data_IF_097095410019
#
_entry.id   IF_097095410019
#
_cell.length_a   1.000
_cell.length_b   1.000
_cell.length_c   1.000
_cell.angle_alpha   90.00
_cell.angle_beta   90.00
_cell.angle_gamma   90.00
#
_symmetry.space_group_name_H-M   'P 1'
#
loop_
_entity.id
_entity.type
_entity.pdbx_description
1 polymer ?
#
# COMPACT_ATOMS: atom_id res chain seq x y z
N UNK A 1 -68.01 31.12 3.21
CA UNK A 1 -67.44 31.31 2.12
C UNK A 1 -66.09 31.78 1.88
N UNK A 2 -65.49 32.62 2.58
CA UNK A 2 -64.50 33.54 2.20
C UNK A 2 -63.14 32.68 2.83
N UNK A 3 -63.45 31.74 3.92
CA UNK A 3 -62.06 30.61 4.50
C UNK A 3 -61.30 30.02 3.32
N UNK A 4 -62.64 29.64 2.57
CA UNK A 4 -61.91 28.04 2.20
C UNK A 4 -61.49 28.35 0.32
N UNK A 5 -61.22 29.71 0.00
CA UNK A 5 -60.68 30.49 -0.99
C UNK A 5 -59.08 30.27 -0.75
N UNK A 6 -58.80 30.96 0.45
CA UNK A 6 -57.35 31.20 1.44
C UNK A 6 -56.38 30.02 1.53
N UNK A 7 -57.19 29.32 1.79
CA UNK A 7 -56.72 27.76 2.09
C UNK A 7 -56.17 26.90 0.49
N UNK A 8 -56.92 27.20 -0.17
CA UNK A 8 -56.64 26.69 -1.47
C UNK A 8 -55.11 27.53 -2.15
N UNK A 9 -55.16 28.72 -2.00
CA UNK A 9 -54.00 29.77 -2.73
C UNK A 9 -52.80 29.26 -2.21
N UNK A 10 -52.76 29.01 -0.69
CA UNK A 10 -51.29 28.21 -0.08
C UNK A 10 -51.35 27.38 -0.37
N UNK A 11 -52.17 26.54 -0.34
CA UNK A 11 -51.87 24.82 -0.85
C UNK A 11 -51.31 24.43 -1.70
N UNK A 12 -51.52 25.49 -3.10
CA UNK A 12 -50.89 25.17 -4.66
C UNK A 12 -49.48 26.74 -4.47
N UNK A 13 -49.55 27.23 -3.71
CA UNK A 13 -48.07 27.76 -3.42
C UNK A 13 -47.26 26.93 -2.77
N UNK A 14 -47.15 26.18 -1.94
CA UNK A 14 -46.11 25.23 -1.55
C UNK A 14 -46.34 24.20 -2.38
N UNK A 15 -46.58 23.42 -3.57
CA UNK A 15 -46.73 22.50 -4.20
C UNK A 15 -45.92 23.39 -5.02
N UNK A 16 -45.19 24.61 -5.34
CA UNK A 16 -44.73 25.28 -6.64
C UNK A 16 -43.14 25.79 -6.02
N UNK A 17 -43.04 25.04 -4.70
CA UNK A 17 -41.38 25.29 -4.10
C UNK A 17 -41.00 23.85 -3.98
N UNK A 18 -41.62 23.03 -4.00
CA UNK A 18 -40.73 21.51 -3.67
C UNK A 18 -40.57 21.21 -5.49
N UNK A 19 -40.51 21.64 -6.06
CA UNK A 19 -40.38 21.41 -7.79
C UNK A 19 -38.85 21.53 -8.06
N UNK A 20 -38.00 22.07 -7.38
CA UNK A 20 -36.49 21.81 -7.31
C UNK A 20 -35.82 21.02 -6.60
N UNK A 21 -35.80 19.28 -6.98
CA UNK A 21 -34.62 18.83 -6.31
C UNK A 21 -35.15 16.69 -6.64
N UNK A 22 -36.17 16.93 -7.39
CA UNK A 22 -36.51 15.41 -7.48
C UNK A 22 -36.73 14.74 -9.09
N UNK A 23 -36.53 15.10 -9.70
CA UNK A 23 -35.80 14.85 -11.37
C UNK A 23 -34.87 15.54 -11.69
N UNK A 24 -33.93 15.53 -11.37
CA UNK A 24 -32.18 15.48 -11.45
C UNK A 24 -31.48 14.80 -11.44
N UNK A 25 -31.78 13.34 -11.37
CA UNK A 25 -30.88 12.37 -12.07
C UNK A 25 -30.23 12.00 -12.57
N UNK A 26 -30.45 13.02 -13.93
CA UNK A 26 -29.11 12.88 -15.04
C UNK A 26 -28.43 13.40 -15.46
N UNK A 27 -27.07 12.74 -14.45
CA UNK A 27 -25.84 13.42 -14.88
C UNK A 27 -25.72 13.89 -16.16
N UNK A 28 -25.69 15.52 -16.63
CA UNK A 28 -25.34 15.95 -17.81
C UNK A 28 -24.17 15.31 -17.84
N UNK A 29 -23.94 14.34 -18.84
CA UNK A 29 -22.76 14.10 -19.68
C UNK A 29 -22.84 14.83 -20.41
N UNK A 30 -21.82 15.99 -19.96
CA UNK A 30 -21.18 16.81 -21.04
C UNK A 30 -20.88 16.17 -22.11
N UNK A 31 -21.26 17.20 -23.45
CA UNK A 31 -21.03 16.53 -25.03
C UNK A 31 -19.35 16.53 -25.23
N UNK A 32 -19.00 15.31 -25.00
CA UNK A 32 -17.81 14.73 -25.89
C UNK A 32 -17.50 15.97 -27.12
N UNK A 33 -16.53 16.78 -26.70
CA UNK A 33 -16.13 17.70 -27.67
C UNK A 33 -15.91 16.50 -28.96
N UNK A 34 -16.42 16.70 -30.17
CA UNK A 34 -15.36 15.93 -31.07
C UNK A 34 -14.09 16.15 -31.41
N UNK A 35 -12.92 15.60 -30.77
CA UNK A 35 -11.97 16.20 -31.40
C UNK A 35 -11.38 15.73 -32.74
N UNK A 36 -11.49 17.24 -33.35
CA UNK A 36 -11.48 16.92 -35.11
C UNK A 36 -9.83 16.83 -35.09
N UNK A 37 -9.37 15.88 -36.32
CA UNK A 37 -7.89 15.55 -36.46
C UNK A 37 -7.02 14.42 -36.10
N UNK A 38 -6.46 14.06 -36.71
CA UNK A 38 -5.38 13.09 -35.90
C UNK A 38 -4.84 13.14 -34.77
N UNK A 39 -4.82 12.15 -33.61
CA UNK A 39 -4.23 12.52 -32.40
C UNK A 39 -2.40 12.04 -32.80
N UNK A 40 -1.63 13.14 -32.75
CA UNK A 40 -0.38 12.79 -32.77
C UNK A 40 -0.21 12.38 -31.23
N UNK A 41 0.64 11.06 -30.71
CA UNK A 41 1.12 11.10 -29.30
C UNK A 41 2.58 12.32 -29.12
N UNK A 42 1.83 13.28 -28.08
CA UNK A 42 3.21 14.38 -27.61
C UNK A 42 4.17 13.36 -26.85
N UNK A 43 4.03 12.19 -26.48
CA UNK A 43 5.25 11.15 -25.65
C UNK A 43 5.62 10.22 -27.08
N UNK A 44 6.45 11.14 -27.80
CA UNK A 44 6.87 9.88 -28.65
C UNK A 44 7.50 8.67 -28.38
N UNK A 45 8.06 8.52 -27.12
CA UNK A 45 9.14 7.78 -25.87
C UNK A 45 8.45 6.93 -24.81
N UNK A 46 6.47 6.79 -25.54
CA UNK A 46 5.97 5.71 -24.76
C UNK A 46 6.38 4.55 -25.62
N UNK A 47 8.19 3.62 -25.27
CA UNK A 47 8.70 2.82 -25.97
C UNK A 47 7.41 1.24 -25.80
N UNK A 48 7.03 1.46 -27.13
CA UNK A 48 7.47 -0.03 -27.37
C UNK A 48 8.15 -0.69 -26.52
N UNK A 49 8.55 -2.18 -26.39
CA UNK A 49 9.50 -2.27 -26.16
C UNK A 49 10.33 -3.69 -26.89
N UNK A 50 10.30 -2.86 -28.00
CA UNK A 50 10.38 -3.11 -29.80
C UNK A 50 11.90 -4.39 -29.50
N UNK A 51 11.48 -5.20 -30.44
CA UNK A 51 12.92 -5.97 -30.18
C UNK A 51 13.86 -5.43 -30.46
N UNK A 52 15.36 -5.45 -30.24
CA UNK A 52 16.36 -4.85 -31.24
C UNK A 52 16.53 -5.49 -32.67
N UNK A 53 16.65 -5.12 -33.74
CA UNK A 53 16.65 -6.60 -34.98
C UNK A 53 18.36 -7.02 -34.67
N UNK A 54 19.19 -6.51 -34.51
CA UNK A 54 20.10 -7.04 -34.10
C UNK A 54 20.69 -8.07 -32.93
N UNK A 55 19.66 -8.24 -31.62
CA UNK A 55 19.84 -9.27 -31.08
C UNK A 55 18.63 -10.68 -31.31
N UNK A 56 17.72 -10.63 -32.54
CA UNK A 56 16.92 -11.60 -32.86
C UNK A 56 17.39 -12.90 -32.54
N UNK A 57 18.74 -13.00 -32.97
CA UNK A 57 18.98 -14.18 -33.17
C UNK A 57 19.88 -14.47 -32.00
N UNK A 58 20.22 -14.30 -31.15
CA UNK A 58 20.80 -14.00 -29.58
C UNK A 58 19.90 -15.25 -28.65
N UNK A 59 20.71 -17.09 -28.72
CA UNK A 59 20.01 -17.42 -27.85
C UNK A 59 19.79 -16.88 -26.34
N UNK A 60 18.71 -16.78 -25.89
CA UNK A 60 18.83 -16.46 -24.48
C UNK A 60 18.97 -18.24 -23.61
N UNK A 61 19.54 -18.01 -22.59
CA UNK A 61 19.39 -19.01 -21.57
C UNK A 61 19.29 -18.68 -20.93
N UNK A 62 17.98 -19.11 -20.18
CA UNK A 62 17.29 -19.22 -18.71
C UNK A 62 17.36 -19.91 -17.87
N UNK A 63 17.96 -19.65 -16.93
CA UNK A 63 17.95 -20.60 -15.50
C UNK A 63 17.57 -21.45 -15.35
N UNK A 64 17.66 -23.30 -14.79
CA UNK A 64 16.34 -24.30 -14.60
C UNK A 64 15.20 -22.93 -13.65
N UNK A 65 14.19 -23.79 -13.78
CA UNK A 65 12.91 -23.04 -13.20
C UNK A 65 12.95 -23.32 -11.63
N UNK A 66 12.58 -22.95 -10.41
CA UNK A 66 13.23 -23.27 -8.92
C UNK A 66 11.56 -23.09 -8.50
N UNK A 67 11.55 -23.92 -8.13
CA UNK A 67 9.99 -23.98 -7.12
C UNK A 67 10.30 -23.15 -6.09
N UNK A 68 9.25 -22.14 -5.94
CA UNK A 68 9.68 -21.03 -4.62
C UNK A 68 8.04 -21.40 -3.31
N UNK A 69 8.65 -21.66 -2.23
CA UNK A 69 7.73 -21.86 -0.96
C UNK A 69 7.26 -20.92 -0.55
N UNK A 70 8.37 -19.76 -0.18
CA UNK A 70 8.19 -18.55 0.13
C UNK A 70 8.35 -17.35 -0.30
N UNK A 71 7.53 -16.38 0.45
CA UNK A 71 7.49 -14.84 -0.70
C UNK A 71 7.61 -14.03 0.59
N UNK A 72 8.80 -13.60 1.10
CA UNK A 72 8.94 -13.01 2.76
C UNK A 72 8.74 -11.72 2.55
N UNK A 73 8.83 -11.24 1.44
CA UNK A 73 8.96 -9.71 1.29
C UNK A 73 8.68 -9.58 0.31
N UNK A 74 7.84 -8.03 0.14
CA UNK A 74 7.33 -7.32 -1.28
C UNK A 74 8.28 -7.17 -2.57
N UNK A 75 8.44 -7.96 -3.74
CA UNK A 75 9.21 -8.46 -4.78
C UNK A 75 9.93 -9.88 -4.42
N UNK A 76 9.66 -10.38 -3.54
CA UNK A 76 9.81 -11.71 -3.06
C UNK A 76 10.68 -11.83 -1.83
N UNK A 77 12.02 -11.38 -1.78
CA UNK A 77 12.95 -11.40 -0.94
C UNK A 77 13.59 -9.92 -0.57
N UNK A 78 14.72 -9.86 -0.08
CA UNK A 78 15.28 -8.92 0.28
C UNK A 78 16.17 -7.94 -0.70
N UNK A 79 16.24 -9.07 -1.39
CA UNK A 79 17.63 -8.21 -3.12
C UNK A 79 16.06 -7.84 -4.02
N UNK A 80 14.72 -8.35 -4.19
CA UNK A 80 14.08 -8.18 -4.76
C UNK A 80 14.20 -8.85 -6.40
N UNK A 81 14.68 -10.29 -6.21
CA UNK A 81 15.33 -10.64 -6.77
C UNK A 81 15.32 -12.28 -7.28
N UNK A 82 14.20 -12.41 -7.62
CA UNK A 82 13.57 -14.12 -7.48
C UNK A 82 13.70 -15.29 -8.76
N UNK A 83 14.67 -14.44 -9.85
CA UNK A 83 14.73 -15.60 -10.87
C UNK A 83 13.97 -16.09 -11.50
N UNK A 84 14.11 -17.43 -11.71
CA UNK A 84 12.62 -18.07 -12.59
C UNK A 84 12.42 -19.17 -12.12
N UNK A 85 11.36 -18.54 -11.52
CA UNK A 85 10.11 -19.21 -10.34
C UNK A 85 9.50 -20.05 -11.37
N UNK A 86 9.70 -21.32 -10.64
CA UNK A 86 8.36 -21.97 -10.99
C UNK A 86 7.39 -22.20 -11.05
N UNK A 87 6.22 -22.24 -12.23
CA UNK A 87 4.71 -22.05 -12.32
C UNK A 87 4.54 -23.33 -13.09
N UNK A 88 3.45 -23.85 -12.48
CA UNK A 88 2.21 -24.43 -13.15
C UNK A 88 2.00 -24.11 -14.47
N UNK A 89 1.42 -25.24 -15.35
CA UNK A 89 1.12 -25.31 -16.57
C UNK A 89 -0.44 -24.88 -16.61
N UNK A 90 -1.17 -25.75 -15.58
CA UNK A 90 -2.61 -25.35 -15.49
C UNK A 90 -2.58 -24.19 -14.34
N UNK A 91 -3.22 -22.82 -14.47
CA UNK A 91 -3.48 -22.34 -13.27
C UNK A 91 -4.83 -22.45 -12.61
N UNK A 92 -5.17 -22.57 -11.80
CA UNK A 92 -7.00 -22.05 -10.95
C UNK A 92 -6.63 -21.50 -9.64
N UNK A 93 -8.14 -21.32 -9.70
CA UNK A 93 -8.69 -20.66 -8.03
C UNK A 93 -8.45 -21.76 -7.49
N UNK A 94 -7.31 -21.36 -6.30
CA UNK A 94 -7.53 -22.23 -4.91
C UNK A 94 -8.99 -22.55 -3.92
N UNK A 95 -8.68 -21.02 -3.53
CA UNK A 95 -9.44 -20.34 -2.77
C UNK A 95 -9.09 -18.61 -2.74
N UNK A 96 -10.65 -18.10 -2.48
CA UNK A 96 -10.79 -16.49 -2.03
C UNK A 96 -10.88 -16.36 -0.80
N UNK A 97 -10.51 -15.35 -0.45
CA UNK A 97 -10.83 -14.37 1.09
C UNK A 97 -10.89 -13.05 0.92
N UNK A 98 -11.92 -12.17 1.61
CA UNK A 98 -12.19 -11.12 1.50
C UNK A 98 -11.60 -9.94 2.49
N UNK A 99 -10.74 -9.52 2.60
CA UNK A 99 -9.74 -8.06 3.45
C UNK A 99 -10.95 -7.24 3.30
N UNK A 100 -10.66 -5.83 4.43
CA UNK A 100 -10.92 -4.37 4.13
C UNK A 100 -9.94 -4.02 2.81
N UNK A 101 -10.74 -3.86 1.99
CA UNK A 101 -10.04 -3.53 0.85
C UNK A 101 -10.14 -1.79 0.61
N UNK A 102 -9.21 -1.25 -0.38
CA UNK A 102 -9.57 0.53 -0.53
C UNK A 102 -11.33 1.24 -0.75
N UNK A 103 -11.15 1.73 -0.40
CA UNK A 103 -11.97 3.23 0.07
C UNK A 103 -11.46 4.44 -0.51
N UNK A 104 -12.89 5.56 -0.27
CA UNK A 104 -12.83 6.60 -0.83
C UNK A 104 -11.40 7.47 -0.11
N UNK A 105 -11.22 7.33 1.13
CA UNK A 105 -10.07 7.81 1.70
C UNK A 105 -8.57 6.94 2.18
N UNK A 106 -8.76 5.70 1.86
CA UNK A 106 -7.66 4.83 2.11
C UNK A 106 -7.33 3.91 1.11
N UNK A 107 -6.09 3.62 0.65
CA UNK A 107 -5.87 2.77 -0.64
C UNK A 107 -5.61 1.28 0.22
N UNK A 108 -5.58 0.27 0.01
CA UNK A 108 -5.02 -1.07 0.09
C UNK A 108 -4.09 -0.38 -0.70
N UNK A 109 -2.36 -0.74 -0.26
CA UNK A 109 -0.94 -0.65 -0.31
C UNK A 109 0.14 -2.31 -0.97
N UNK A 110 -0.63 -2.33 0.34
CA UNK A 110 0.55 -3.59 0.60
C UNK A 110 0.27 -4.88 -0.37
N UNK A 111 1.26 -5.50 -0.81
CA UNK A 111 1.28 -6.76 -1.10
C UNK A 111 1.04 -7.51 -0.05
N UNK A 112 0.62 -9.01 -0.25
CA UNK A 112 0.96 -9.96 0.95
C UNK A 112 2.29 -10.53 0.70
N UNK A 113 2.44 -11.24 1.61
CA UNK A 113 3.76 -12.64 2.17
C UNK A 113 3.24 -13.64 2.31
N UNK A 114 4.28 -14.58 1.99
CA UNK A 114 3.72 -16.13 2.16
C UNK A 114 5.47 -16.65 3.23
N UNK A 115 5.54 -17.05 4.85
CA UNK A 115 5.87 -18.18 4.71
C UNK A 115 5.36 -19.00 5.58
N UNK A 116 6.56 -19.71 6.27
CA UNK A 116 5.50 -21.01 7.02
C UNK A 116 4.30 -21.64 6.62
N UNK A 117 3.77 -21.95 5.17
CA UNK A 117 2.57 -22.40 5.16
C UNK A 117 1.26 -21.09 5.50
N UNK A 118 1.98 -19.99 5.29
CA UNK A 118 1.29 -19.03 5.81
C UNK A 118 0.53 -17.86 5.11
N UNK A 119 -0.16 -17.07 4.56
CA UNK A 119 -0.58 -15.58 3.78
C UNK A 119 -0.05 -15.03 5.23
N UNK A 120 0.27 -13.83 4.94
CA UNK A 120 -0.15 -12.30 5.82
C UNK A 120 0.01 -11.26 5.04
N UNK A 121 -0.89 -10.51 5.71
CA UNK A 121 -1.36 -9.31 4.55
C UNK A 121 -1.51 -8.44 5.67
N UNK A 122 -1.99 -6.95 4.97
CA UNK A 122 -2.09 -5.75 5.66
C UNK A 122 -3.85 -5.06 5.09
N UNK A 123 -4.62 -5.00 5.94
CA UNK A 123 -5.23 -3.90 5.66
C UNK A 123 -5.75 -2.61 5.86
N UNK A 124 -6.60 -2.09 5.19
CA UNK A 124 -6.56 -0.49 5.00
C UNK A 124 -6.88 0.22 6.20
N UNK A 125 -7.20 -0.51 7.78
CA UNK A 125 -7.21 -0.35 8.75
C UNK A 125 -5.94 -0.91 9.79
N UNK A 126 -5.30 -1.22 9.07
CA UNK A 126 -3.53 -1.19 9.60
C UNK A 126 -3.82 -2.76 10.67
N UNK A 127 -4.51 -3.68 10.62
CA UNK A 127 -5.19 -5.07 10.78
C UNK A 127 -4.09 -5.56 10.02
N UNK A 128 -3.39 -6.52 11.01
CA UNK A 128 -2.59 -7.59 10.19
C UNK A 128 -3.12 -9.10 10.34
N UNK A 129 -3.80 -9.37 8.96
CA UNK A 129 -4.52 -11.10 9.16
C UNK A 129 -3.59 -12.00 8.20
N UNK A 130 -3.44 -13.31 8.83
CA UNK A 130 -2.91 -14.10 8.94
C UNK A 130 -4.19 -15.34 8.42
N UNK A 131 -3.94 -16.12 6.90
CA UNK A 131 -4.51 -16.73 6.65
C UNK A 131 -3.62 -18.16 6.16
N UNK A 132 -4.20 -19.71 6.35
CA UNK A 132 -3.48 -20.80 6.03
C UNK A 132 -3.16 -20.54 4.27
N UNK A 133 -2.35 -21.00 4.09
CA UNK A 133 -2.09 -21.00 2.10
C UNK A 133 -2.52 -21.97 1.28
N UNK A 134 -3.24 -23.14 2.09
CA UNK A 134 -3.38 -24.15 1.22
C UNK A 134 -5.08 -24.13 1.33
N UNK A 135 -5.82 -23.85 2.02
CA UNK A 135 -7.36 -23.57 2.66
C UNK A 135 -7.51 -22.12 2.57
N UNK A 136 -7.24 -21.24 2.68
CA UNK A 136 -7.52 -19.82 2.92
C UNK A 136 -8.19 -19.42 4.08
N UNK A 137 -8.18 -20.07 5.06
CA UNK A 137 -8.70 -20.47 6.47
C UNK A 137 -7.54 -19.12 7.27
N UNK A 138 -9.15 -18.59 7.75
CA UNK A 138 -8.46 -17.58 8.80
C UNK A 138 -7.65 -18.50 10.13
N UNK A 139 -6.51 -17.66 10.28
CA UNK A 139 -5.66 -18.38 11.95
C UNK A 139 -5.41 -16.85 12.68
N UNK A 140 -5.44 -15.88 12.94
CA UNK A 140 -5.42 -14.84 13.41
C UNK A 140 -5.43 -13.56 12.72
N UNK A 141 -6.08 -12.57 13.38
CA UNK A 141 -5.87 -11.15 13.35
C UNK A 141 -5.14 -10.38 14.32
N UNK A 142 -4.21 -9.30 14.22
CA UNK A 142 -3.98 -8.25 14.83
C UNK A 142 -3.45 -6.73 14.38
N UNK A 143 -3.39 -5.90 15.61
CA UNK A 143 -4.01 -4.85 15.37
C UNK A 143 -2.85 -3.86 15.31
N UNK A 144 -1.58 -3.37 13.87
CA UNK A 144 -0.70 -2.69 13.87
C UNK A 144 -0.81 -1.25 14.91
N UNK A 145 -0.11 -0.75 15.43
CA UNK A 145 -0.24 0.54 16.25
C UNK A 145 -1.56 0.34 17.44
N UNK A 146 -1.83 0.91 17.97
CA UNK A 146 -2.76 1.37 18.46
C UNK A 146 -4.14 1.29 17.84
N UNK A 147 -5.06 0.95 18.74
CA UNK A 147 -6.52 0.91 18.13
C UNK A 147 -6.93 1.88 18.01
N UNK A 148 -6.79 2.98 18.80
CA UNK A 148 -7.77 4.10 19.32
C UNK A 148 -7.04 5.30 18.14
N UNK A 149 -5.73 5.02 17.98
CA UNK A 149 -5.28 6.00 16.55
C UNK A 149 -5.48 5.57 15.45
N UNK A 150 -6.00 4.33 15.06
CA UNK A 150 -6.94 4.03 14.09
C UNK A 150 -8.61 4.58 13.78
N UNK A 151 -9.06 3.92 14.78
CA UNK A 151 -10.49 3.96 15.02
C UNK A 151 -10.89 5.77 14.56
N UNK A 152 -10.10 6.52 15.03
CA UNK A 152 -10.97 8.23 15.13
C UNK A 152 -11.45 8.42 16.48
N UNK A 153 -11.99 9.38 16.01
CA UNK A 153 -13.18 9.56 17.45
C UNK A 153 -14.17 10.65 16.51
N UNK A 154 -15.66 10.78 17.20
CA UNK A 154 -16.26 11.48 16.70
C UNK A 154 -16.70 12.87 17.45
N UNK A 155 -16.42 14.22 16.26
CA UNK A 155 -16.40 15.59 17.12
C UNK A 155 -17.78 15.73 17.90
N UNK A 156 -17.45 15.87 19.00
CA UNK A 156 -18.84 16.20 19.69
C UNK A 156 -19.23 17.85 19.45
N UNK A 157 -18.57 18.59 18.54
CA UNK A 157 -18.87 19.77 18.05
C UNK A 157 -19.77 19.58 16.53
N UNK A 158 -19.07 18.82 15.79
CA UNK A 158 -19.39 18.99 14.57
C UNK A 158 -20.47 17.54 14.12
N UNK A 159 -20.51 16.61 15.17
CA UNK A 159 -21.43 15.40 14.47
C UNK A 159 -20.21 14.69 13.50
N UNK A 160 -18.93 14.86 13.14
CA UNK A 160 -18.15 14.54 12.16
C UNK A 160 -17.06 13.39 12.87
N UNK A 161 -16.88 12.15 12.21
CA UNK A 161 -15.61 11.63 12.69
C UNK A 161 -14.44 12.63 12.12
N UNK A 162 -13.99 12.93 12.91
CA UNK A 162 -12.49 13.80 13.17
C UNK A 162 -11.57 12.48 13.78
N UNK A 163 -10.50 11.64 12.63
CA UNK A 163 -10.06 10.50 13.03
C UNK A 163 -9.47 10.59 11.42
N UNK A 164 -8.36 9.34 11.46
CA UNK A 164 -7.43 9.45 10.67
C UNK A 164 -7.55 9.03 8.86
N UNK A 165 -8.65 9.52 8.39
CA UNK A 165 -9.15 8.84 7.61
C UNK A 165 -8.43 8.93 6.36
N UNK A 166 -7.29 9.46 6.52
CA UNK A 166 -6.17 9.46 5.52
C UNK A 166 -5.16 8.97 5.67
N UNK A 167 -4.57 8.95 6.85
CA UNK A 167 -3.72 9.11 6.93
C UNK A 167 -3.24 6.87 7.92
N UNK A 168 -4.05 6.14 7.23
CA UNK A 168 -4.03 4.85 6.92
C UNK A 168 -3.71 4.27 5.94
N UNK A 169 -3.35 5.59 4.97
CA UNK A 169 -2.69 4.85 3.57
C UNK A 169 -1.60 4.49 3.36
N UNK A 170 -1.21 3.21 3.17
CA UNK A 170 0.08 3.07 3.09
C UNK A 170 0.60 1.62 4.62
N UNK A 171 1.86 1.33 4.57
CA UNK A 171 1.95 0.24 5.19
C UNK A 171 2.14 -1.23 4.42
N UNK A 172 2.43 -2.43 5.23
CA UNK A 172 2.78 -3.69 5.02
C UNK A 172 3.63 -4.58 5.59
N UNK A 173 3.65 -5.70 5.13
CA UNK A 173 4.30 -6.31 5.96
C UNK A 173 5.43 -7.52 5.48
N UNK A 174 6.83 -7.77 6.37
CA UNK A 174 7.36 -8.76 5.73
C UNK A 174 7.70 -9.80 6.76
N UNK A 175 8.57 -10.66 6.13
CA UNK A 175 8.65 -11.93 7.50
C UNK A 175 10.12 -12.15 7.38
N UNK A 176 10.72 -12.53 8.85
CA UNK A 176 11.92 -12.65 8.60
C UNK A 176 12.61 -13.27 9.88
N UNK A 177 12.88 -14.54 9.89
CA UNK A 177 13.90 -15.44 11.12
C UNK A 177 13.07 -15.72 12.41
N UNK A 178 12.01 -16.22 11.95
CA UNK A 178 10.86 -16.22 12.39
C UNK A 178 9.84 -15.35 13.24
N UNK A 179 9.86 -14.41 12.19
CA UNK A 179 8.86 -13.37 12.80
C UNK A 179 8.60 -12.21 11.89
N UNK A 180 7.18 -12.08 12.14
CA UNK A 180 6.94 -10.53 11.23
C UNK A 180 7.46 -9.17 11.58
N UNK A 181 7.45 -8.68 10.68
CA UNK A 181 7.37 -7.10 10.74
C UNK A 181 6.29 -6.15 10.28
N UNK A 182 5.94 -5.49 10.85
CA UNK A 182 4.67 -4.88 10.06
C UNK A 182 4.53 -3.25 10.15
N UNK A 183 4.43 -2.25 9.09
CA UNK A 183 4.17 -0.83 8.90
C UNK A 183 2.95 -0.74 8.72
N UNK A 184 2.69 0.66 9.43
CA UNK A 184 1.43 1.46 9.34
C UNK A 184 1.35 2.81 8.58
N UNK A 185 0.43 3.16 7.98
CA UNK A 185 0.25 4.66 7.66
C UNK A 185 0.24 5.50 8.52
N UNK A 186 0.51 5.39 9.75
CA UNK A 186 0.62 6.46 11.14
C UNK A 186 2.27 6.17 11.42
N UNK A 187 2.85 5.47 10.85
CA UNK A 187 4.45 5.86 11.42
C UNK A 187 4.82 4.51 12.08
N UNK A 188 3.59 3.45 12.30
CA UNK A 188 4.04 2.32 13.60
C UNK A 188 5.21 1.36 12.60
N UNK A 189 6.32 1.10 13.50
CA UNK A 189 6.51 -0.06 13.16
C UNK A 189 6.40 -0.85 14.20
N UNK A 190 5.89 -2.40 14.17
CA UNK A 190 6.03 -3.52 14.67
C UNK A 190 6.21 -4.52 14.38
N UNK A 191 7.12 -5.98 15.76
CA UNK A 191 7.09 -7.20 15.34
C UNK A 191 5.90 -7.84 15.66
N UNK A 192 5.51 -8.99 15.27
CA UNK A 192 4.74 -10.03 15.48
C UNK A 192 5.43 -11.70 16.16
N UNK A 193 4.88 -12.47 16.68
CA UNK A 193 4.83 -13.76 16.25
C UNK A 193 3.79 -14.20 15.30
N UNK A 194 4.55 -14.65 13.93
CA UNK A 194 3.69 -15.60 13.03
C UNK A 194 2.86 -16.71 13.54
N UNK A 195 3.12 -17.67 14.93
CA UNK A 195 2.23 -18.42 14.58
C UNK A 195 1.16 -18.07 15.30
N UNK A 196 1.11 -16.45 16.20
CA UNK A 196 -0.60 -16.06 17.02
C UNK A 196 -0.73 -14.90 16.72
N UNK A 197 -0.06 -14.26 16.13
CA UNK A 197 -0.03 -12.84 16.04
C UNK A 197 0.54 -12.05 16.87
N UNK A 198 0.93 -12.43 18.31
CA UNK A 198 1.17 -11.68 19.49
C UNK A 198 2.20 -10.81 18.82
N UNK A 199 1.99 -9.45 19.50
CA UNK A 199 3.11 -8.01 19.02
C UNK A 199 4.32 -9.04 20.47
N UNK A 200 5.73 -8.65 19.89
CA UNK A 200 6.85 -8.46 20.31
C UNK A 200 7.51 -7.48 20.67
N UNK A 201 7.39 -6.42 19.64
CA UNK A 201 7.75 -4.80 20.15
C UNK A 201 7.19 -3.79 19.22
N UNK A 202 7.08 -2.75 19.48
CA UNK A 202 6.75 -1.60 18.32
C UNK A 202 6.80 -0.24 18.93
N UNK A 203 7.56 0.61 18.11
CA UNK A 203 8.13 1.84 17.64
C UNK A 203 7.74 2.60 16.60
N UNK A 204 8.07 4.05 16.64
CA UNK A 204 7.55 5.36 15.73
C UNK A 204 8.64 5.22 15.61
N UNK A 205 9.44 5.49 14.65
CA UNK A 205 10.73 5.96 13.80
C UNK A 205 10.28 7.48 13.62
N UNK A 206 9.45 7.53 12.70
CA UNK A 206 9.13 8.58 12.36
C UNK A 206 7.84 9.10 11.68
N UNK A 207 7.67 10.25 10.70
CA UNK A 207 6.00 10.04 10.33
C UNK A 207 5.56 9.12 9.65
N UNK A 208 4.35 9.20 8.85
CA UNK A 208 3.99 8.07 8.33
C UNK A 208 4.61 7.39 7.29
N UNK A 209 4.12 5.95 7.41
CA UNK A 209 5.63 5.10 6.77
C UNK A 209 4.43 4.01 5.81
N UNK A 210 4.88 4.19 4.34
CA UNK A 210 4.00 3.92 2.91
C UNK A 210 4.34 3.14 2.62
N UNK A 211 5.69 1.89 2.95
CA UNK A 211 5.62 0.69 2.26
C UNK A 211 6.05 -0.15 3.15
N UNK A 212 5.71 -1.73 3.16
CA UNK A 212 6.72 -2.97 4.21
C UNK A 212 7.79 -3.14 4.03
N UNK A 213 8.32 -2.98 5.46
CA UNK A 213 9.87 -2.78 5.79
C UNK A 213 10.47 -3.63 4.57
N UNK A 214 11.50 -3.37 4.13
CA UNK A 214 13.00 -3.97 3.69
C UNK A 214 13.37 -4.76 4.53
N UNK A 215 13.72 -6.08 4.87
CA UNK A 215 14.56 -6.91 6.15
C UNK A 215 15.95 -7.36 5.01
N UNK A 216 16.66 -7.32 6.61
CA UNK A 216 18.52 -7.69 5.84
C UNK A 216 19.48 -7.43 6.51
N UNK A 217 20.32 -8.60 6.94
CA UNK A 217 21.76 -7.66 8.09
C UNK A 217 21.44 -7.95 9.37
N UNK A 218 19.93 -8.25 10.10
CA UNK A 218 19.44 -8.30 11.37
C UNK A 218 18.93 -6.63 11.33
N UNK A 219 18.11 -6.15 10.32
CA UNK A 219 18.22 -5.08 10.48
C UNK A 219 16.69 -4.43 9.11
N UNK A 220 15.58 -3.65 10.03
CA UNK A 220 14.56 -3.34 9.31
C UNK A 220 14.81 -1.98 8.19
N UNK A 221 14.39 -1.90 7.07
CA UNK A 221 14.68 -0.84 6.23
C UNK A 221 13.12 -0.21 5.92
N UNK A 222 13.14 0.81 7.13
CA UNK A 222 11.66 1.36 6.61
C UNK A 222 11.29 2.62 6.15
N UNK A 223 10.63 3.46 4.88
CA UNK A 223 10.39 5.02 4.47
C UNK A 223 9.65 5.34 4.63
N UNK A 224 9.35 6.47 5.29
CA UNK A 224 8.56 7.76 5.94
C UNK A 224 8.10 7.89 4.51
N UNK A 225 7.03 8.94 4.46
CA UNK A 225 6.81 9.65 3.53
C UNK A 225 7.14 11.46 3.48
N UNK A 226 7.53 11.83 3.69
CA UNK A 226 8.73 13.25 3.90
C UNK A 226 9.83 11.95 3.68
N UNK A 227 10.31 11.34 2.88
CA UNK A 227 11.48 10.98 1.84
C UNK A 227 12.67 10.57 3.36
N UNK A 228 12.30 10.10 4.47
CA UNK A 228 13.14 9.65 5.24
C UNK A 228 13.48 8.12 4.94
N UNK A 229 14.80 7.78 5.10
CA UNK A 229 14.56 6.40 5.97
C UNK A 229 14.98 5.97 6.56
N UNK A 230 14.77 4.88 8.03
CA UNK A 230 15.42 4.36 8.60
C UNK A 230 15.51 2.99 8.91
N UNK A 231 16.80 2.82 9.96
CA UNK A 231 17.57 1.47 9.62
C UNK A 231 17.41 1.03 11.52
N UNK A 232 16.64 -0.06 11.63
CA UNK A 232 15.67 -0.49 12.77
C UNK A 232 16.36 -1.82 13.36
N UNK A 233 16.93 -2.08 13.83
CA UNK A 233 17.34 -3.68 14.51
C UNK A 233 15.99 -4.21 14.36
N UNK A 234 16.23 -5.75 14.25
CA UNK A 234 15.29 -6.77 14.03
C UNK A 234 14.82 -6.90 15.47
N UNK A 235 15.89 -6.82 16.33
CA UNK A 235 15.42 -7.63 17.46
C UNK A 235 14.73 -6.99 18.62
N UNK A 236 14.27 -5.91 18.35
CA UNK A 236 13.81 -4.48 19.43
C UNK A 236 13.33 -3.27 18.98
N UNK A 237 13.86 -3.14 17.47
CA UNK A 237 12.95 -1.89 17.07
C UNK A 237 13.71 -0.67 17.21
N UNK A 238 15.24 -0.86 17.76
CA UNK A 238 16.17 0.65 17.85
C UNK A 238 16.77 0.88 16.67
N UNK A 239 17.02 1.90 16.49
CA UNK A 239 17.31 3.05 15.59
C UNK A 239 18.58 2.60 15.33
N UNK A 240 19.24 2.54 13.97
CA UNK A 240 20.63 2.21 13.81
C UNK A 240 20.89 3.51 13.96
N UNK A 241 20.50 3.42 12.43
CA UNK A 241 20.84 5.17 11.55
C UNK A 241 19.66 5.43 10.97
N UNK A 242 19.39 6.70 10.54
CA UNK A 242 18.30 7.41 9.64
C UNK A 242 19.66 8.74 8.84
N UNK A 243 18.76 8.70 7.38
CA UNK A 243 18.91 9.09 6.45
C UNK A 243 18.02 10.05 5.53
N UNK A 244 18.15 10.95 4.94
CA UNK A 244 16.92 11.55 4.44
C UNK A 244 17.49 11.99 2.62
N UNK A 245 16.68 12.10 1.87
CA UNK A 245 16.08 12.68 0.39
C UNK A 245 16.04 13.83 0.43
N UNK A 246 15.99 14.22 -0.34
CA UNK A 246 15.10 15.84 -0.94
C UNK A 246 13.56 15.68 -0.89
N UNK A 247 13.54 16.62 0.06
CA UNK A 247 12.22 16.65 0.34
C UNK A 247 11.44 17.62 -0.68
N UNK A 248 10.46 16.96 -1.14
CA UNK A 248 9.86 17.86 -2.78
C UNK A 248 8.18 18.03 -2.32
N UNK A 249 7.72 19.54 -2.77
CA UNK A 249 6.30 19.87 -2.44
C UNK A 249 5.73 18.74 -3.51
N UNK A 250 5.91 18.62 -4.38
CA UNK A 250 4.71 17.07 -5.11
C UNK A 250 5.74 16.16 -5.46
N UNK A 251 5.65 15.63 -4.09
CA UNK A 251 6.12 13.82 -4.49
C UNK A 251 5.37 12.68 -4.86
N UNK A 252 5.58 11.56 -5.67
CA UNK A 252 4.70 10.73 -5.85
C UNK A 252 4.49 9.58 -4.95
N UNK A 253 2.90 9.47 -4.74
CA UNK A 253 2.69 8.60 -3.65
C UNK A 253 2.85 7.10 -4.09
N UNK A 254 4.41 6.87 -3.74
CA UNK A 254 4.89 5.47 -3.87
C UNK A 254 4.87 4.67 -2.51
N UNK A 255 4.38 3.02 -2.31
CA UNK A 255 4.68 2.04 -1.67
C UNK A 255 6.07 0.97 -1.98
N UNK A 256 6.79 1.58 -2.16
CA UNK A 256 8.15 1.00 -2.67
C UNK A 256 8.74 0.62 -1.37
N UNK A 257 9.29 -0.20 -1.04
CA UNK A 257 10.36 -1.14 -0.32
C UNK A 257 11.73 -0.99 -0.88
N UNK A 258 12.38 -0.77 0.28
CA UNK A 258 14.23 -1.00 -0.03
C UNK A 258 14.64 -2.04 -1.11
N UNK A 259 15.47 -2.15 -1.50
CA UNK A 259 16.44 -3.74 -2.10
C UNK A 259 17.24 -3.66 -0.68
N UNK A 260 17.50 -5.13 -0.39
CA UNK A 260 18.90 -5.18 0.37
C UNK A 260 19.83 -6.22 0.22
N UNK A 261 20.97 -6.12 -0.61
CA UNK A 261 21.81 -6.72 -0.92
C UNK A 261 23.54 -6.55 -0.37
N UNK A 262 23.94 -7.91 -0.31
CA UNK A 262 25.79 -7.44 -0.72
C UNK A 262 25.96 -6.45 0.19
N UNK A 263 25.65 -5.72 1.07
CA UNK A 263 25.58 -5.22 2.53
C UNK A 263 25.36 -3.30 2.27
N UNK A 264 24.82 -3.47 1.27
CA UNK A 264 24.10 -2.50 0.37
C UNK A 264 22.07 -2.47 0.50
N UNK A 265 21.88 -1.26 1.38
CA UNK A 265 20.60 -1.08 0.89
C UNK A 265 19.99 0.34 -0.24
N UNK A 266 19.07 -0.51 -1.09
CA UNK A 266 19.17 0.64 -2.26
C UNK A 266 17.24 1.03 -1.95
N UNK A 267 17.58 2.20 -1.96
CA UNK A 267 15.83 2.76 -2.00
C UNK A 267 15.97 3.90 -3.44
N UNK A 268 14.71 4.15 -3.68
CA UNK A 268 13.55 5.02 -4.36
C UNK A 268 12.76 6.08 -3.50
N UNK A 269 13.34 6.82 -3.82
CA UNK A 269 12.30 8.43 -3.03
C UNK A 269 11.50 9.05 -4.04
N UNK A 270 10.51 10.01 -3.19
CA UNK A 270 9.46 10.60 -4.32
C UNK A 270 9.97 11.66 -4.79
N UNK A 271 10.93 12.45 -4.13
CA UNK A 271 11.77 13.43 -5.04
C UNK A 271 12.20 12.55 -6.59
N UNK A 272 12.18 11.38 -7.00
CA UNK A 272 12.86 10.85 -8.10
C UNK A 272 14.45 10.34 -7.92
N UNK A 273 14.58 10.36 -6.17
CA UNK A 273 16.03 10.40 -6.56
C UNK A 273 16.27 8.59 -5.92
N UNK A 274 17.15 8.06 -6.56
CA UNK A 274 17.76 6.63 -6.30
C UNK A 274 18.86 6.77 -5.38
N UNK A 275 18.73 6.11 -4.39
CA UNK A 275 19.67 5.95 -3.15
C UNK A 275 20.40 5.10 -2.89
N UNK A 276 21.77 4.64 -2.34
CA UNK A 276 22.39 3.72 -2.12
C UNK A 276 23.36 3.56 -0.81
N UNK A 277 22.99 2.73 0.44
CA UNK A 277 23.68 3.41 1.38
C UNK A 277 24.34 1.96 1.80
N UNK A 278 25.36 2.13 2.80
CA UNK A 278 25.68 0.36 3.50
C UNK A 278 24.73 0.78 4.85
N UNK A 279 24.83 -0.58 4.54
CA UNK A 279 23.89 -1.11 5.81
C UNK A 279 24.32 -1.14 7.61
N UNK A 280 25.59 -0.54 7.66
CA UNK A 280 26.09 -1.11 8.94
C UNK A 280 25.91 0.46 9.34
N UNK A 281 25.85 1.75 8.52
CA UNK A 281 26.02 2.99 8.75
C UNK A 281 24.89 4.07 8.21
N UNK A 282 24.29 3.88 7.06
CA UNK A 282 23.67 4.31 6.19
C UNK A 282 24.35 5.99 5.29
N UNK A 283 26.03 5.35 5.37
CA UNK A 283 26.69 6.37 4.52
C UNK A 283 26.26 5.95 2.88
N UNK A 284 26.40 7.20 2.26
CA UNK A 284 25.99 7.03 0.96
C UNK A 284 27.17 6.46 0.28
N UNK A 285 26.93 5.16 -0.99
CA UNK A 285 27.42 4.68 -1.88
C UNK A 285 28.02 5.68 -3.13
#
# INVERSE_FOLDING_TARGET
MKTFRTGLTLGMMALALSGCGVFGGGGNKRPKTPTIGDRIPILTSESTADVDPSLTDVAILLPPAQANTDWTQPGGNGPKMMEHVALGTALGEAWTVKIQGTNKYARLAASPVVAEGKIFVVDIYAKLHAFDAKSGAKLWESQIGDAKDVAGHISIISGEMVGNKGSLFGGGVSYDDGKLFATSGLGDVQAFNPADGKPLWKVRPGGPLRGAPAIGNGQLYVMSQDNQIFALKEADGSLVWSEAASLEVSGVFGVGAPAVAQGSVVAGFSSGELNAYRYENGRSL
#
